data_IF_796169746417
#
_entry.id   IF_796169746417
#
_cell.length_a   1.000
_cell.length_b   1.000
_cell.length_c   1.000
_cell.angle_alpha   90.00
_cell.angle_beta   90.00
_cell.angle_gamma   90.00
#
_symmetry.space_group_name_H-M   'P 1'
#
loop_
_entity.id
_entity.type
_entity.pdbx_description
1 polymer ?
#
# COMPACT_ATOMS: atom_id res chain seq x y z
N UNK A 1 -14.01 1.74 11.38
CA UNK A 1 -13.76 2.87 11.68
C UNK A 1 -12.92 3.77 11.28
N UNK A 2 -12.66 5.49 11.14
CA UNK A 2 -11.47 6.25 10.74
C UNK A 2 -10.24 5.39 11.55
N UNK A 3 -9.99 5.33 12.73
CA UNK A 3 -9.10 4.80 13.98
C UNK A 3 -9.02 3.20 14.00
N UNK A 4 -9.42 2.41 12.90
CA UNK A 4 -9.15 1.34 13.19
C UNK A 4 -7.47 0.65 12.81
N UNK A 5 -7.08 -0.28 13.96
CA UNK A 5 -5.78 -0.72 14.27
C UNK A 5 -5.73 -1.22 13.12
N UNK A 6 -6.39 -2.11 12.46
CA UNK A 6 -6.20 -2.84 11.45
C UNK A 6 -6.11 -2.57 10.18
N UNK A 7 -5.55 -2.99 9.22
CA UNK A 7 -4.99 -2.47 7.92
C UNK A 7 -6.35 -2.02 7.11
N UNK A 8 -6.14 -0.92 6.60
CA UNK A 8 -7.35 0.11 5.61
C UNK A 8 -7.19 -0.47 4.45
N UNK A 9 -8.68 -1.01 4.26
CA UNK A 9 -8.96 -1.65 2.90
C UNK A 9 -9.31 -1.16 2.06
N UNK A 10 -9.86 0.61 1.81
CA UNK A 10 -10.81 1.27 0.98
C UNK A 10 -9.92 2.71 1.25
N UNK A 11 -9.96 3.65 0.35
CA UNK A 11 -9.54 4.98 0.24
C UNK A 11 -10.02 5.74 1.43
N UNK A 12 -11.03 5.91 1.39
CA UNK A 12 -12.15 6.44 2.52
C UNK A 12 -11.42 6.20 4.09
N UNK A 13 -10.88 5.21 4.32
CA UNK A 13 -10.02 5.29 5.68
C UNK A 13 -8.47 5.42 5.34
N UNK A 14 -8.02 5.60 4.36
CA UNK A 14 -6.32 6.33 4.15
C UNK A 14 -6.78 8.04 4.23
N UNK A 15 -6.03 8.35 5.07
CA UNK A 15 -5.84 9.57 5.43
C UNK A 15 -4.55 10.52 4.62
N UNK A 16 -4.84 11.42 4.12
CA UNK A 16 -3.94 12.32 3.67
C UNK A 16 -2.88 11.48 2.94
N UNK A 17 -3.02 10.64 1.85
CA UNK A 17 -1.99 9.98 1.18
C UNK A 17 -2.82 9.75 -0.98
N UNK A 18 -3.53 11.06 -1.07
CA UNK A 18 -3.94 10.95 -2.17
C UNK A 18 -2.63 11.20 -3.00
N UNK A 19 -1.42 11.87 -2.80
CA UNK A 19 -0.23 12.19 -3.80
C UNK A 19 0.56 10.90 -3.46
N UNK A 20 0.78 9.67 -3.14
CA UNK A 20 1.00 9.08 -3.10
C UNK A 20 0.39 8.08 -3.79
N UNK A 21 -0.46 7.51 -3.47
CA UNK A 21 -1.57 6.46 -3.89
C UNK A 21 -1.81 7.24 -6.00
N UNK A 22 -1.62 8.24 -6.04
CA UNK A 22 -1.34 9.30 -7.73
C UNK A 22 0.07 8.83 -8.29
N UNK A 23 0.90 9.15 -7.31
CA UNK A 23 2.21 8.36 -7.95
C UNK A 23 2.18 7.09 -8.36
N UNK A 24 1.98 6.35 -7.70
CA UNK A 24 1.56 4.73 -7.52
C UNK A 24 0.93 4.31 -9.09
N UNK A 25 -0.39 5.37 -8.80
CA UNK A 25 -1.16 4.79 -10.34
C UNK A 25 -0.42 5.50 -11.64
N UNK A 26 0.39 6.89 -11.94
CA UNK A 26 0.91 6.95 -12.69
C UNK A 26 2.44 6.50 -13.37
N UNK A 27 2.91 5.48 -12.28
CA UNK A 27 4.05 4.71 -12.45
C UNK A 27 4.00 3.08 -12.79
N UNK A 28 2.51 3.00 -12.25
CA UNK A 28 1.90 1.53 -12.61
C UNK A 28 2.49 0.79 -13.82
N UNK A 29 3.26 1.28 -14.67
CA UNK A 29 4.14 0.49 -15.92
C UNK A 29 5.40 0.38 -15.85
N UNK A 30 5.93 0.77 -14.03
CA UNK A 30 7.60 0.62 -14.08
C UNK A 30 7.87 -0.38 -13.46
N UNK A 31 8.48 -0.84 -14.20
CA UNK A 31 9.04 -2.43 -13.86
C UNK A 31 9.32 -3.08 -11.94
N UNK A 32 9.75 -1.89 -11.72
CA UNK A 32 9.74 -1.74 -10.02
C UNK A 32 9.75 -0.70 -9.83
N UNK A 33 8.76 -0.47 -8.43
CA UNK A 33 8.43 0.77 -7.67
C UNK A 33 8.67 0.36 -6.27
N UNK A 34 9.60 1.23 -5.68
CA UNK A 34 9.62 1.09 -4.07
C UNK A 34 8.93 2.14 -3.63
N UNK A 35 7.84 1.80 -2.42
CA UNK A 35 7.21 2.35 -1.45
C UNK A 35 8.10 2.31 -0.08
N UNK A 36 8.37 3.38 0.47
CA UNK A 36 9.84 3.79 1.18
C UNK A 36 9.00 4.39 2.81
N UNK A 37 9.97 4.60 3.58
CA UNK A 37 9.41 5.36 4.55
C UNK A 37 9.45 4.32 6.06
N UNK A 38 9.20 5.34 6.97
CA UNK A 38 9.56 4.67 8.72
C UNK A 38 8.77 3.79 8.88
N UNK A 39 8.58 3.07 9.86
CA UNK A 39 7.97 1.50 10.85
C UNK A 39 6.82 2.42 11.23
N UNK A 40 5.42 1.38 10.78
CA UNK A 40 3.77 2.32 11.17
C UNK A 40 3.28 3.29 10.13
N UNK A 41 4.30 3.95 9.48
CA UNK A 41 3.95 5.09 8.78
C UNK A 41 2.65 4.49 8.01
N UNK A 42 2.10 3.40 7.72
CA UNK A 42 1.24 3.30 6.82
C UNK A 42 1.30 2.62 5.45
N UNK A 43 2.43 2.38 4.86
CA UNK A 43 3.13 1.68 3.60
C UNK A 43 2.47 0.47 3.32
N UNK A 44 2.06 -0.63 4.07
CA UNK A 44 1.04 -1.93 4.05
C UNK A 44 -0.35 -0.99 3.75
N UNK A 45 -1.21 -0.27 4.36
CA UNK A 45 -2.32 0.37 3.92
C UNK A 45 -2.29 1.20 2.78
N UNK A 46 -1.53 1.65 2.48
CA UNK A 46 -1.50 2.41 1.01
C UNK A 46 -1.59 1.38 -0.29
N UNK A 47 -0.69 0.80 -0.18
CA UNK A 47 -0.21 -0.58 -1.06
C UNK A 47 -1.55 -0.85 -1.16
N UNK A 48 -2.30 -1.48 -0.06
CA UNK A 48 -3.35 -2.33 -0.03
C UNK A 48 -4.56 -1.48 -0.88
N UNK A 49 -4.81 -0.22 -0.45
CA UNK A 49 -5.69 0.10 -1.09
C UNK A 49 -5.64 0.61 -2.62
N UNK A 50 -4.62 0.73 -2.73
CA UNK A 50 -4.15 1.00 -4.22
C UNK A 50 -4.33 -0.44 -5.13
N UNK A 51 -4.19 -1.54 -4.60
CA UNK A 51 -4.14 -2.95 -5.02
C UNK A 51 -5.58 -3.04 -5.27
N UNK A 52 -6.48 -2.67 -4.45
CA UNK A 52 -8.02 -3.29 -4.26
C UNK A 52 -8.41 -1.94 -5.22
N UNK A 53 -8.05 -1.08 -5.74
CA UNK A 53 -8.45 -0.31 -6.76
C UNK A 53 -8.08 -0.57 -8.28
N UNK A 54 -7.14 -1.18 -8.16
CA UNK A 54 -6.34 -1.84 -9.71
C UNK A 54 -7.35 -2.97 -10.00
N UNK A 55 -8.35 -3.97 -9.12
CA UNK A 55 -8.93 -4.79 -9.50
C UNK A 55 -8.36 -5.70 -10.79
N UNK A 56 -7.42 -5.40 -10.75
CA UNK A 56 -6.47 -6.74 -11.98
C UNK A 56 -6.01 -7.55 -10.73
N UNK A 57 -5.22 -9.15 -11.41
CA UNK A 57 -4.65 -10.20 -11.04
C UNK A 57 -3.36 -10.19 -9.92
N UNK A 58 -3.30 -9.79 -8.97
CA UNK A 58 -1.95 -9.83 -8.15
C UNK A 58 -1.50 -10.61 -7.89
N UNK A 59 -0.32 -10.79 -6.83
CA UNK A 59 0.31 -12.01 -5.30
C UNK A 59 0.90 -10.61 -5.01
N UNK A 60 0.07 -10.68 -3.34
CA UNK A 60 1.10 -10.06 -2.58
C UNK A 60 1.33 -11.40 -1.60
N UNK A 61 2.56 -10.89 -0.99
CA UNK A 61 3.66 -11.33 -0.35
C UNK A 61 4.50 -10.59 0.78
N UNK A 62 3.36 -11.50 1.95
CA UNK A 62 4.30 -10.68 3.37
C UNK A 62 5.29 -11.20 3.56
N UNK A 63 6.64 -10.36 3.43
CA UNK A 63 7.86 -11.22 3.98
C UNK A 63 8.49 -10.44 5.40
N UNK A 64 7.04 -9.78 6.05
CA UNK A 64 7.68 -9.21 7.64
C UNK A 64 8.08 -10.68 8.92
N UNK A 65 7.59 -11.59 8.64
CA UNK A 65 8.30 -12.58 9.13
C UNK A 65 10.02 -13.46 8.45
N UNK A 66 10.49 -13.53 7.30
CA UNK A 66 10.89 -13.83 6.84
C UNK A 66 12.10 -13.88 7.57
N UNK A 67 12.97 -15.22 8.01
CA UNK A 67 14.28 -14.70 8.34
C UNK A 67 15.25 -13.93 7.69
N UNK A 68 16.06 -12.93 7.80
CA UNK A 68 17.28 -12.45 7.32
C UNK A 68 18.17 -13.45 7.15
N UNK A 69 18.76 -13.80 6.02
CA UNK A 69 19.78 -14.43 5.59
C UNK A 69 21.11 -13.37 6.23
#
# INVERSE_FOLDING_TARGET
>A
MLFDERLKENRRKLIDREKELEQLKVNMNRPLILVTGIRRIGKTSLLKVFLNELGTPLVLIDARELKQN
#
